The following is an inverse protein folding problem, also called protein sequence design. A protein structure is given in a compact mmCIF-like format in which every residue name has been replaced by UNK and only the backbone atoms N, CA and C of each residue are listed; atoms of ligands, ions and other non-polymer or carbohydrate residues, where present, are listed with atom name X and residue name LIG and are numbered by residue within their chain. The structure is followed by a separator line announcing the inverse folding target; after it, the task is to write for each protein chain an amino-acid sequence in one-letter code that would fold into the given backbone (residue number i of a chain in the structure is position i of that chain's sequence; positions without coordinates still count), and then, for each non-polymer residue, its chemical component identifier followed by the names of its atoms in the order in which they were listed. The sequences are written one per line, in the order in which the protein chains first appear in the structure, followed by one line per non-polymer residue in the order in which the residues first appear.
data_IF_529357911102
#
_entry.id   IF_529357911102
#
_cell.length_a   1.000
_cell.length_b   1.000
_cell.length_c   1.000
_cell.angle_alpha   90.00
_cell.angle_beta   90.00
_cell.angle_gamma   90.00
#
_symmetry.space_group_name_H-M   'P 1'
#
loop_
_entity.id
_entity.type
_entity.pdbx_description
1 polymer ?
#
# COMPACT_ATOMS: atom_id res chain seq x y z
N UNK A 1 -17.54 12.06 -36.61
CA UNK A 1 -16.65 12.35 -35.86
C UNK A 1 -15.64 11.57 -36.15
N UNK A 2 -15.08 12.48 -36.49
CA UNK A 2 -13.09 12.58 -36.84
C UNK A 2 -12.15 12.23 -36.57
N UNK A 3 -11.96 10.92 -36.93
CA UNK A 3 -11.03 9.68 -36.22
C UNK A 3 -9.63 10.81 -35.97
N UNK A 4 -9.41 11.46 -36.88
CA UNK A 4 -8.54 12.37 -36.22
C UNK A 4 -8.52 13.29 -34.61
N UNK A 5 -9.34 13.73 -34.75
CA UNK A 5 -9.91 14.06 -33.13
C UNK A 5 -9.72 13.51 -32.36
N UNK A 6 -10.15 11.95 -32.34
CA UNK A 6 -9.91 10.73 -30.89
C UNK A 6 -8.32 10.82 -31.31
N UNK A 7 -7.79 10.62 -31.99
CA UNK A 7 -6.71 10.14 -32.03
C UNK A 7 -5.36 11.45 -31.11
N UNK A 8 -6.11 12.41 -31.43
CA UNK A 8 -5.27 13.85 -30.66
C UNK A 8 -5.32 13.81 -29.37
N UNK A 9 -7.11 13.79 -29.07
CA UNK A 9 -7.06 13.53 -27.67
C UNK A 9 -6.62 12.18 -27.11
N UNK A 10 -6.15 11.11 -27.56
CA UNK A 10 -5.63 10.37 -27.00
C UNK A 10 -4.28 10.10 -26.95
N UNK A 11 -3.46 11.11 -27.34
CA UNK A 11 -1.71 11.65 -27.65
C UNK A 11 -2.03 13.08 -26.67
N UNK A 12 -2.92 13.23 -26.05
CA UNK A 12 -3.09 14.75 -25.53
C UNK A 12 -2.35 14.12 -24.08
N UNK A 13 -0.55 14.32 -24.02
CA UNK A 13 -0.23 14.16 -22.35
C UNK A 13 -0.87 14.32 -21.25
N UNK A 14 -1.62 16.09 -20.93
CA UNK A 14 -2.43 16.20 -20.04
C UNK A 14 -3.93 15.10 -19.68
N UNK A 15 -4.63 14.46 -20.90
CA UNK A 15 -5.41 13.96 -20.47
C UNK A 15 -5.01 12.81 -20.40
N UNK A 16 -3.79 12.12 -20.86
CA UNK A 16 -3.13 10.60 -20.61
C UNK A 16 -2.64 10.79 -18.66
N UNK A 17 -2.16 11.97 -18.38
CA UNK A 17 -2.12 12.40 -17.14
C UNK A 17 -3.36 11.91 -15.98
N UNK A 18 -3.86 12.80 -16.08
CA UNK A 18 -5.32 13.33 -15.96
C UNK A 18 -5.97 11.64 -15.12
N UNK A 19 -5.93 11.14 -16.44
CA UNK A 19 -6.92 10.06 -16.70
C UNK A 19 -6.23 8.94 -15.68
N UNK A 20 -4.85 8.77 -16.18
CA UNK A 20 -3.79 7.24 -15.75
C UNK A 20 -3.63 7.66 -14.04
N UNK A 21 -3.44 8.96 -13.99
CA UNK A 21 -2.76 9.28 -13.10
C UNK A 21 -4.35 8.70 -11.78
N UNK A 22 -5.52 9.21 -11.66
CA UNK A 22 -6.69 8.88 -11.40
C UNK A 22 -6.77 7.59 -11.03
N UNK A 23 -6.76 6.60 -12.11
CA UNK A 23 -6.86 5.51 -12.54
C UNK A 23 -5.60 4.06 -11.70
N UNK A 24 -4.57 4.53 -11.41
CA UNK A 24 -3.32 4.67 -10.68
C UNK A 24 -3.35 4.67 -9.68
N UNK A 25 -3.83 6.20 -9.02
CA UNK A 25 -4.42 6.20 -7.68
C UNK A 25 -5.43 5.09 -6.93
N UNK A 26 -6.33 4.54 -7.92
CA UNK A 26 -7.61 4.14 -7.56
C UNK A 26 -7.35 2.47 -7.58
N UNK A 27 -6.49 2.28 -8.11
CA UNK A 27 -5.82 0.97 -8.36
C UNK A 27 -4.47 0.98 -6.58
N UNK A 28 -4.09 1.78 -6.51
CA UNK A 28 -3.00 1.47 -5.37
C UNK A 28 -3.50 1.69 -4.18
N UNK A 29 -4.84 2.37 -3.56
CA UNK A 29 -5.87 2.58 -2.73
C UNK A 29 -6.45 1.22 -2.43
N UNK A 30 -6.87 0.72 -3.97
CA UNK A 30 -7.20 -0.96 -3.84
C UNK A 30 -6.14 -1.84 -3.21
N UNK A 31 -5.00 -1.93 -3.70
CA UNK A 31 -3.92 -2.65 -3.57
C UNK A 31 -3.74 -2.34 -2.10
N UNK A 32 -3.39 -1.22 -1.58
CA UNK A 32 -3.27 -0.90 0.25
C UNK A 32 -4.41 -1.43 0.94
N UNK A 33 -5.62 -1.27 1.05
CA UNK A 33 -6.80 -1.80 1.74
C UNK A 33 -6.64 -3.25 1.71
N UNK A 34 -6.84 -3.72 0.40
CA UNK A 34 -7.06 -4.91 0.22
C UNK A 34 -5.45 -6.04 0.32
N UNK A 35 -4.60 -5.56 -0.12
CA UNK A 35 -3.21 -6.67 0.11
C UNK A 35 -2.52 -6.04 0.94
N UNK A 36 -2.37 -6.76 2.21
CA UNK A 36 -1.61 -6.66 3.29
C UNK A 36 -0.29 -6.03 3.16
N UNK A 37 0.38 -5.53 2.05
CA UNK A 37 1.39 -4.75 1.59
C UNK A 37 1.27 -3.56 1.43
N UNK A 38 -0.17 -3.22 1.89
CA UNK A 38 -0.70 -1.41 2.16
C UNK A 38 0.54 -0.85 3.46
N UNK A 39 0.71 -1.70 4.40
CA UNK A 39 1.71 -0.88 5.06
C UNK A 39 3.48 -0.08 4.96
N UNK A 40 3.67 -0.40 3.75
CA UNK A 40 4.58 0.20 2.55
C UNK A 40 4.04 1.93 1.84
N UNK A 41 2.67 1.58 1.64
CA UNK A 41 2.16 2.64 0.76
C UNK A 41 0.96 4.11 1.64
N UNK A 42 1.80 5.24 1.61
CA UNK A 42 1.01 6.40 2.29
C UNK A 42 -0.31 6.42 1.79
N UNK A 43 -1.38 5.61 1.87
CA UNK A 43 -2.74 5.88 0.74
C UNK A 43 -3.18 7.52 1.99
N UNK A 44 -3.06 7.86 2.85
CA UNK A 44 -3.16 9.29 3.79
C UNK A 44 -2.78 10.12 2.73
N UNK A 45 -1.78 10.15 2.52
CA UNK A 45 -0.53 11.64 1.88
C UNK A 45 -1.35 11.52 0.37
N UNK A 46 -1.11 9.80 -0.48
CA UNK A 46 -2.00 9.74 -2.05
C UNK A 46 -3.25 10.37 -2.24
N UNK A 47 -4.30 10.26 -1.18
CA UNK A 47 -5.52 11.14 -1.34
C UNK A 47 -5.49 12.51 -1.06
N UNK A 48 -4.88 12.83 -0.16
CA UNK A 48 -4.27 14.04 -0.11
C UNK A 48 -3.92 15.20 -1.05
N UNK A 49 -2.76 14.34 -1.59
CA UNK A 49 -2.40 15.02 -2.79
C UNK A 49 -2.94 14.73 -4.46
N UNK A 50 -3.70 13.76 -4.42
CA UNK A 50 -4.66 13.41 -5.45
C UNK A 50 -6.15 14.90 -5.44
N UNK A 51 -6.65 15.05 -3.78
CA UNK A 51 -7.21 16.16 -4.09
C UNK A 51 -6.69 17.78 -4.55
N UNK A 52 -5.58 18.12 -3.95
CA UNK A 52 -4.36 19.02 -4.32
C UNK A 52 -4.63 18.88 -5.78
N UNK A 53 -4.15 17.88 -5.97
CA UNK A 53 -3.90 17.70 -7.74
C UNK A 53 -5.31 17.75 -8.76
N UNK A 54 -5.98 17.69 -8.12
CA UNK A 54 -7.71 18.30 -8.19
C UNK A 54 -8.09 19.68 -8.48
N UNK A 55 -7.58 20.20 -7.31
CA UNK A 55 -7.70 21.43 -6.85
C UNK A 55 -7.75 22.57 -7.95
N UNK A 56 -7.64 23.67 -7.99
CA UNK A 56 -7.01 24.78 -8.60
C UNK A 56 -5.36 24.81 -8.11
N UNK A 57 -4.96 24.37 -6.96
CA UNK A 57 -3.44 24.04 -7.11
C UNK A 57 -2.42 23.07 -7.66
N UNK A 58 -3.39 22.50 -8.87
CA UNK A 58 -3.11 21.10 -9.19
C UNK A 58 -1.73 21.96 -10.04
N UNK A 59 -1.45 22.44 -10.32
CA UNK A 59 -0.37 22.94 -11.21
C UNK A 59 1.18 22.86 -10.25
N UNK A 60 1.09 22.73 -8.91
CA UNK A 60 2.30 22.29 -7.69
C UNK A 60 2.07 21.28 -7.94
N UNK A 61 1.38 20.24 -8.29
CA UNK A 61 1.67 18.40 -8.20
C UNK A 61 1.70 17.90 -9.41
N UNK A 62 1.20 18.46 -10.70
CA UNK A 62 0.80 17.66 -12.52
C UNK A 62 1.52 18.62 -13.22
N UNK A 63 2.29 19.99 -12.94
CA UNK A 63 2.62 21.06 -13.81
C UNK A 63 1.24 21.84 -14.12
N UNK A 64 1.51 22.44 -15.82
CA UNK A 64 1.18 23.68 -15.69
C UNK A 64 -0.61 22.87 -16.83
N UNK A 65 -1.95 23.31 -16.65
CA UNK A 65 -3.01 22.90 -17.06
C UNK A 65 -3.04 21.42 -17.14
N UNK A 66 -2.38 20.65 -16.48
CA UNK A 66 -3.00 18.91 -15.85
C UNK A 66 -3.81 19.17 -14.47
N UNK A 67 -5.05 18.59 -14.50
CA UNK A 67 -5.50 18.78 -13.21
C UNK A 67 -6.22 16.89 -13.18
N UNK A 68 -6.31 16.41 -12.11
CA UNK A 68 -7.16 15.36 -11.93
C UNK A 68 -9.01 15.47 -11.86
N UNK A 69 -9.78 14.52 -12.64
CA UNK A 69 -11.32 14.73 -12.19
C UNK A 69 -11.71 14.64 -10.64
N UNK A 70 -12.05 15.59 -9.94
CA UNK A 70 -12.58 15.19 -8.84
C UNK A 70 -13.71 14.33 -8.46
N UNK A 71 -14.49 14.49 -9.84
CA UNK A 71 -15.86 13.53 -9.55
C UNK A 71 -15.44 12.08 -9.53
N UNK A 72 -13.95 11.29 -10.19
CA UNK A 72 -14.03 10.14 -10.54
C UNK A 72 -13.31 9.60 -9.41
N UNK A 73 -12.33 10.89 -8.49
CA UNK A 73 -11.97 10.55 -6.98
C UNK A 73 -12.60 10.03 -6.16
N UNK A 74 -13.65 11.03 -6.06
CA UNK A 74 -15.00 11.30 -5.22
C UNK A 74 -15.58 9.88 -5.28
N UNK A 75 -15.96 9.49 -6.25
CA UNK A 75 -16.72 7.94 -6.53
C UNK A 75 -15.77 6.59 -6.32
N UNK A 76 -14.86 6.50 -7.24
CA UNK A 76 -13.49 5.49 -7.39
C UNK A 76 -12.90 5.50 -6.29
N UNK A 77 -11.87 6.28 -5.50
CA UNK A 77 -11.79 6.02 -4.30
C UNK A 77 -12.38 5.24 -3.19
N UNK A 78 -13.56 5.85 -2.92
CA UNK A 78 -14.14 5.13 -1.70
C UNK A 78 -14.76 3.74 -2.12
N UNK A 79 -14.84 3.34 -3.18
CA UNK A 79 -15.36 2.28 -4.37
C UNK A 79 -14.03 0.75 -4.11
N UNK A 80 -12.97 1.54 -4.48
CA UNK A 80 -11.59 0.92 -3.89
C UNK A 80 -11.07 0.53 -2.41
N UNK A 81 -11.20 1.43 -1.85
CA UNK A 81 -11.28 1.40 -0.43
C UNK A 81 -12.35 0.62 0.38
N UNK A 82 -13.34 0.09 -0.05
CA UNK A 82 -14.50 -0.49 0.49
C UNK A 82 -14.19 -2.02 -0.42
N UNK A 83 -13.90 -2.47 -1.59
CA UNK A 83 -13.67 -3.48 -2.32
C UNK A 83 -12.29 -4.24 -1.66
N UNK A 84 -11.04 -3.54 -1.39
CA UNK A 84 -10.04 -3.57 -1.49
C UNK A 84 -9.82 -4.39 -0.04
N UNK A 85 -10.53 -3.77 1.15
CA UNK A 85 -10.83 -4.09 2.58
C UNK A 85 -11.85 -4.85 3.13
N UNK A 86 -12.67 -5.56 2.18
CA UNK A 86 -13.87 -6.73 2.25
C UNK A 86 -12.61 -7.53 1.30
N UNK A 87 -12.02 -7.60 0.20
CA UNK A 87 -11.39 -8.72 0.03
C UNK A 87 -9.89 -9.17 1.10
N UNK A 88 -9.61 -8.30 1.96
CA UNK A 88 -8.27 -8.64 2.72
C UNK A 88 -9.18 -9.15 3.92
N UNK A 89 -11.07 -8.81 4.27
CA UNK A 89 -11.21 -9.19 5.38
C UNK A 89 -11.73 -11.08 4.97
N UNK A 90 -12.07 -11.18 3.81
CA UNK A 90 -12.48 -12.21 3.06
C UNK A 90 -10.56 -13.29 2.92
N UNK A 91 -10.29 -12.72 2.58
CA UNK A 91 -8.57 -13.32 3.00
C UNK A 91 -8.35 -13.97 4.26
N UNK A 92 -8.83 -13.11 5.15
CA UNK A 92 -8.46 -13.30 6.94
C UNK A 92 -9.34 -13.87 7.20
N UNK A 93 -10.58 -14.20 6.60
CA UNK A 93 -11.81 -15.50 7.25
C UNK A 93 -11.38 -16.41 6.42
N UNK A 94 -11.07 -16.62 5.60
CA UNK A 94 -10.40 -18.08 4.93
C UNK A 94 -8.84 -18.50 4.90
N UNK A 95 -7.93 -17.85 5.50
CA UNK A 95 -6.52 -18.04 5.92
C UNK A 95 -5.91 -17.78 6.65
N UNK A 96 -6.42 -16.72 7.74
CA UNK A 96 -6.20 -16.43 8.74
C UNK A 96 -5.76 -16.90 9.88
N UNK A 97 -6.85 -18.36 10.14
CA UNK A 97 -6.54 -18.98 11.50
C UNK A 97 -4.91 -19.35 11.23
N UNK A 98 -4.58 -19.88 9.96
CA UNK A 98 -3.21 -20.54 9.33
C UNK A 98 -1.75 -19.72 9.73
N UNK A 99 -2.40 -18.38 9.15
CA UNK A 99 -1.14 -17.33 9.09
C UNK A 99 -1.09 -16.73 10.89
N UNK A 100 -1.74 -16.73 11.34
CA UNK A 100 -1.40 -16.16 12.82
C UNK A 100 -0.96 -17.29 13.85
N UNK A 101 -1.07 -18.72 13.29
CA UNK A 101 -1.15 -19.95 14.30
C UNK A 101 0.74 -19.96 14.11
N UNK A 102 1.55 -19.25 13.05
CA UNK A 102 2.74 -19.10 12.71
C UNK A 102 3.67 -18.74 14.19
N UNK A 103 4.54 -19.66 14.66
CA UNK A 103 5.11 -19.06 15.92
C UNK A 103 6.39 -18.13 15.88
N UNK A 104 6.83 -18.31 14.29
CA UNK A 104 7.91 -17.67 13.90
C UNK A 104 7.63 -16.28 12.79
N UNK A 105 6.38 -16.12 12.37
CA UNK A 105 6.00 -15.06 11.78
C UNK A 105 6.31 -13.43 12.39
N UNK A 106 6.78 -12.92 11.62
CA UNK A 106 7.91 -11.21 12.13
C UNK A 106 6.19 -10.29 11.95
N UNK A 107 5.19 -11.08 10.78
CA UNK A 107 4.11 -9.82 10.38
C UNK A 107 3.03 -10.50 10.79
N UNK A 108 2.72 -11.47 11.11
CA UNK A 108 1.40 -12.62 11.33
C UNK A 108 1.53 -12.81 12.51
N UNK A 109 1.70 -12.07 13.56
CA UNK A 109 1.68 -12.20 14.81
C UNK A 109 0.22 -12.56 15.76
N UNK A 110 0.36 -13.48 16.50
CA UNK A 110 -1.31 -13.95 17.49
C UNK A 110 -1.41 -12.70 18.19
N UNK A 111 -0.20 -11.69 18.58
CA UNK A 111 -0.55 -10.39 19.45
C UNK A 111 -1.14 -9.29 18.54
N UNK A 112 -1.49 -9.42 17.66
CA UNK A 112 -2.58 -8.07 16.73
C UNK A 112 -3.61 -9.15 16.65
N UNK A 113 -4.35 -10.33 16.51
CA UNK A 113 -5.51 -10.65 16.75
C UNK A 113 -5.82 -10.40 18.44
N UNK A 114 -5.46 -10.65 19.31
CA UNK A 114 -5.31 -9.94 20.98
C UNK A 114 -6.07 -8.99 20.74
N UNK A 115 -4.82 -8.15 20.09
CA UNK A 115 -4.98 -6.54 20.42
C UNK A 115 -6.76 -5.92 19.37
N UNK A 116 -6.80 -6.60 18.49
CA UNK A 116 -7.74 -6.11 17.55
C UNK A 116 -9.27 -6.87 18.60
N UNK A 117 -8.90 -7.93 19.08
CA UNK A 117 -10.40 -8.11 19.75
C UNK A 117 -10.62 -7.33 21.16
N UNK A 118 -9.53 -6.90 21.93
CA UNK A 118 -9.75 -6.02 22.90
C UNK A 118 -10.03 -5.24 22.39
N UNK A 119 -9.68 -4.22 21.11
CA UNK A 119 -10.12 -3.37 20.13
C UNK A 119 -11.52 -3.43 20.21
N UNK A 120 -12.07 -4.67 19.53
CA UNK A 120 -13.41 -4.70 19.12
C UNK A 120 -14.70 -4.93 20.55
N UNK A 121 -14.15 -5.54 21.44
CA UNK A 121 -14.55 -5.65 22.65
C UNK A 121 -14.77 -3.94 23.09
N UNK A 122 -13.96 -3.36 23.57
CA UNK A 122 -13.95 -1.92 23.82
C UNK A 122 -14.93 -0.86 23.15
N UNK A 123 -15.00 -1.22 21.41
CA UNK A 123 -15.26 0.08 20.96
C UNK A 123 -17.01 -1.00 20.40
N UNK A 124 -16.92 -1.83 20.12
CA UNK A 124 -17.65 -2.38 19.28
C UNK A 124 -17.38 -2.87 17.83
N UNK A 125 -17.74 -4.19 17.96
CA UNK A 125 -16.91 -4.53 16.04
C UNK A 125 -16.77 -3.41 15.21
N UNK A 126 -18.13 -2.90 14.66
CA UNK A 126 -19.05 -2.04 13.84
C UNK A 126 -17.91 -0.94 14.02
N UNK A 127 -18.04 -0.07 15.41
CA UNK A 127 -17.33 1.61 15.55
C UNK A 127 -15.76 1.32 15.28
N UNK A 128 -15.27 -0.11 15.13
CA UNK A 128 -14.16 -0.33 15.77
C UNK A 128 -13.42 -0.42 13.95
N UNK A 129 -14.21 -1.16 13.12
CA UNK A 129 -13.84 -1.18 12.03
C UNK A 129 -13.88 0.85 11.23
N UNK A 130 -14.89 1.33 11.69
CA UNK A 130 -14.47 3.18 10.82
C UNK A 130 -13.48 3.65 11.87
N UNK A 131 -12.99 3.48 13.07
CA UNK A 131 -12.20 3.83 13.84
C UNK A 131 -10.85 3.59 13.57
N UNK A 132 -10.55 2.44 13.09
CA UNK A 132 -9.50 2.02 12.87
C UNK A 132 -8.79 2.32 11.29
N UNK A 133 -10.01 2.74 10.25
CA UNK A 133 -9.69 3.86 9.48
C UNK A 133 -8.67 4.78 9.07
N UNK A 134 -8.99 5.40 10.54
CA UNK A 134 -8.17 6.98 10.62
C UNK A 134 -7.02 6.69 11.56
N UNK A 135 -6.33 5.44 11.60
CA UNK A 135 -5.19 4.55 12.23
C UNK A 135 -4.74 3.71 11.58
N UNK A 136 -3.76 4.76 10.61
CA UNK A 136 -2.74 3.71 9.55
C UNK A 136 -2.28 2.75 10.16
N UNK A 137 -1.79 2.10 10.92
CA UNK A 137 -0.96 0.92 11.63
C UNK A 137 -2.31 -0.06 11.85
N UNK A 138 -3.63 0.42 12.50
CA UNK A 138 -4.54 -0.44 12.94
C UNK A 138 -5.34 -0.90 11.37
N UNK A 139 -5.49 -0.08 10.38
CA UNK A 139 -6.29 -0.05 9.06
C UNK A 139 -5.82 -1.58 8.41
N UNK A 140 -4.78 -1.55 8.31
CA UNK A 140 -4.02 -2.27 7.52
C UNK A 140 -4.09 -4.20 7.99
N UNK A 141 -4.17 -4.23 9.58
CA UNK A 141 -4.48 -5.28 9.81
C UNK A 141 -5.85 -5.68 10.61
N UNK A 142 -6.54 -4.68 10.75
CA UNK A 142 -7.71 -5.05 10.95
C UNK A 142 -8.84 -5.48 9.98
N UNK A 143 -8.58 -5.15 8.69
CA UNK A 143 -9.52 -6.16 7.94
C UNK A 143 -9.35 -7.53 7.90
N UNK A 144 -7.97 -8.72 7.85
CA UNK A 144 -7.83 -9.84 7.65
C UNK A 144 -8.02 -9.94 8.96
N UNK A 145 -7.58 -9.14 9.97
CA UNK A 145 -7.79 -9.55 11.53
C UNK A 145 -9.35 -9.67 12.03
N UNK A 146 -10.11 -9.02 11.28
CA UNK A 146 -11.83 -8.89 11.43
C UNK A 146 -12.02 -10.54 10.85
N UNK A 147 -11.72 -10.64 9.84
CA UNK A 147 -12.06 -11.92 8.98
C UNK A 147 -11.61 -13.51 9.95
N UNK A 148 -10.40 -13.17 10.66
CA UNK A 148 -9.71 -14.30 11.45
C UNK A 148 -11.00 -14.16 12.43
N UNK A 149 -11.28 -13.47 13.22
CA UNK A 149 -11.98 -13.42 14.40
C UNK A 149 -13.42 -13.29 14.14
N UNK A 150 -13.81 -14.43 13.06
CA UNK A 150 -15.02 -14.18 12.01
C UNK A 150 -16.39 -13.53 12.05
N UNK A 151 -16.26 -12.09 12.31
CA UNK A 151 -17.00 -10.98 12.34
C UNK A 151 -17.54 -11.02 10.82
N UNK A 152 -19.18 -11.46 10.37
CA UNK A 152 -19.84 -11.42 9.58
C UNK A 152 -19.66 -10.93 8.51
N UNK A 153 -19.38 -10.95 7.23
CA UNK A 153 -18.96 -10.13 6.13
C UNK A 153 -19.86 -8.95 5.85
N UNK A 154 -20.76 -9.30 6.15
CA UNK A 154 -22.56 -8.74 5.59
C UNK A 154 -21.87 -7.09 6.70
N UNK A 155 -21.57 -7.45 8.43
CA UNK A 155 -21.62 -6.74 9.52
C UNK A 155 -20.01 -5.88 9.28
N UNK A 156 -19.23 -6.31 8.35
CA UNK A 156 -18.10 -5.88 8.11
C UNK A 156 -18.26 -4.80 6.95
N UNK A 157 -18.95 -5.07 5.89
CA UNK A 157 -19.24 -4.31 4.63
C UNK A 157 -20.19 -3.32 5.34
N UNK A 158 -21.28 -3.69 6.06
CA UNK A 158 -21.57 -2.06 6.33
C UNK A 158 -20.61 -0.64 6.80
N UNK A 159 -20.15 -1.16 7.85
CA UNK A 159 -19.43 -0.41 8.55
C UNK A 159 -17.69 -0.25 7.83
N UNK A 160 -17.45 -1.02 6.67
CA UNK A 160 -16.92 -0.57 6.18
C UNK A 160 -16.66 0.46 4.75
N UNK A 161 -18.45 0.38 4.48
CA UNK A 161 -18.78 1.53 3.72
C UNK A 161 -18.60 2.85 4.46
N UNK A 162 -19.35 3.02 5.33
CA UNK A 162 -19.12 4.24 6.60
C UNK A 162 -17.46 4.62 6.65
N UNK A 163 -17.17 3.90 7.17
CA UNK A 163 -15.70 4.14 7.36
C UNK A 163 -14.86 4.42 6.43
N UNK A 164 -15.06 3.80 4.81
CA UNK A 164 -14.32 3.65 3.84
C UNK A 164 -14.75 5.31 3.40
N UNK A 165 -15.88 5.66 2.92
CA UNK A 165 -16.16 6.85 2.56
C UNK A 165 -15.97 8.00 3.19
N UNK A 166 -15.95 8.25 4.54
CA UNK A 166 -15.69 9.08 5.31
C UNK A 166 -14.17 9.41 5.32
N UNK A 167 -13.28 8.37 5.14
CA UNK A 167 -11.88 8.61 5.14
C UNK A 167 -11.12 9.15 4.06
N UNK A 168 -11.99 8.69 2.91
CA UNK A 168 -11.56 8.77 1.21
C UNK A 168 -11.56 10.46 1.38
N UNK A 169 -13.23 10.21 1.57
CA UNK A 169 -13.56 11.33 1.69
C UNK A 169 -13.31 12.79 2.05
N UNK A 170 -12.73 12.80 3.23
CA UNK A 170 -12.06 13.45 4.40
C UNK A 170 -10.37 13.63 3.73
N UNK A 171 -9.78 13.00 3.08
CA UNK A 171 -8.57 13.08 2.53
C UNK A 171 -8.56 13.77 1.76
N UNK A 172 -9.34 13.73 0.42
CA UNK A 172 -9.21 13.96 -0.80
C UNK A 172 -9.64 15.61 -0.54
N UNK A 173 -10.79 15.89 0.25
CA UNK A 173 -11.36 17.05 0.54
C UNK A 173 -10.74 18.05 0.77
N UNK A 174 -9.94 17.15 2.13
CA UNK A 174 -8.83 18.74 2.88
C UNK A 174 -7.98 18.38 1.45
N UNK A 175 -7.19 18.21 0.45
CA UNK A 175 -6.12 18.47 -0.19
C UNK A 175 -7.01 19.25 -1.25
N UNK A 176 -8.23 19.01 -1.86
CA UNK A 176 -9.39 19.94 -2.76
C UNK A 176 -9.24 21.04 -2.15
N UNK A 177 -9.46 21.56 -0.69
CA UNK A 177 -10.17 22.74 -0.31
C UNK A 177 -9.22 23.58 0.29
N UNK A 178 -7.77 22.77 0.29
CA UNK A 178 -6.71 23.79 1.08
C UNK A 178 -5.56 23.39 0.52
N UNK A 179 -5.90 22.91 -0.89
CA UNK A 179 -5.03 22.74 -1.96
C UNK A 179 -3.62 24.13 -1.99
N UNK A 180 -4.62 25.32 -2.01
CA UNK A 180 -3.59 26.50 -2.17
C UNK A 180 -2.74 26.88 -0.77
N UNK A 181 -3.36 26.10 -0.02
CA UNK A 181 -2.54 26.54 1.76
C UNK A 181 -1.20 25.44 1.66
N UNK A 182 -1.70 24.36 1.22
CA UNK A 182 -0.61 22.93 0.95
C UNK A 182 0.22 22.96 -0.58
N UNK A 183 0.21 23.71 -1.32
CA UNK A 183 1.11 23.53 -2.25
C UNK A 183 2.39 24.40 -2.25
N UNK A 184 2.68 25.38 -1.40
CA UNK A 184 4.18 25.41 -0.90
C UNK A 184 4.81 24.58 -0.07
N UNK A 185 3.75 23.66 1.22
CA UNK A 185 4.72 22.49 1.58
C UNK A 185 4.70 21.48 0.11
N UNK A 186 4.17 21.25 -0.50
CA UNK A 186 4.14 20.00 -1.65
C UNK A 186 5.11 20.40 -2.62
N UNK A 187 5.64 21.83 -2.91
CA UNK A 187 6.73 22.26 -3.89
C UNK A 187 7.81 21.78 -3.23
N UNK A 188 8.11 22.31 -2.17
CA UNK A 188 9.26 21.88 -0.69
C UNK A 188 9.84 20.17 -0.53
N UNK A 189 8.96 19.63 -0.41
CA UNK A 189 8.87 18.24 0.12
C UNK A 189 8.02 17.15 -0.66
N UNK A 190 7.57 17.38 -2.04
CA UNK A 190 7.22 16.77 -3.20
C UNK A 190 8.32 15.68 -3.27
N UNK A 191 9.35 16.10 -4.05
CA UNK A 191 10.64 15.17 -4.71
C UNK A 191 11.23 14.70 -3.45
N UNK A 192 11.55 15.26 -1.96
CA UNK A 192 11.99 14.74 -1.01
C UNK A 192 10.99 13.06 -0.36
N UNK A 193 9.49 13.62 -0.72
CA UNK A 193 8.74 12.70 -0.17
C UNK A 193 8.80 11.67 -1.36
N UNK A 194 8.38 11.46 -2.38
CA UNK A 194 8.76 10.98 -3.30
C UNK A 194 9.81 9.79 -3.44
N UNK A 195 11.31 10.61 -3.28
CA UNK A 195 12.23 9.74 -3.24
C UNK A 195 12.29 8.86 -1.74
N UNK A 196 11.92 9.62 -1.16
CA UNK A 196 11.54 8.22 0.42
C UNK A 196 10.70 7.14 -0.45
N UNK A 197 9.87 7.32 -0.70
CA UNK A 197 8.83 6.29 -1.14
C UNK A 197 9.29 5.20 -1.87
N UNK A 198 10.29 5.28 -2.95
CA UNK A 198 10.40 5.19 -4.08
C UNK A 198 11.47 3.54 -3.32
N UNK A 199 13.19 4.55 -2.36
CA UNK A 199 13.43 4.41 -1.67
C UNK A 199 12.86 3.19 -0.58
N UNK A 200 12.37 3.64 0.24
CA UNK A 200 11.23 2.51 1.54
C UNK A 200 10.69 1.38 -0.10
N UNK A 201 10.25 1.56 -0.72
CA UNK A 201 9.70 0.44 -1.91
C UNK A 201 10.73 -0.65 -2.50
N UNK A 202 12.01 0.09 -2.63
CA UNK A 202 12.82 -0.49 -3.55
C UNK A 202 14.13 -1.60 -2.19
N UNK A 203 14.05 -0.96 -1.02
CA UNK A 203 14.56 -1.44 0.40
C UNK A 203 14.28 -2.96 0.37
N UNK A 204 13.67 -3.52 0.61
CA UNK A 204 13.33 -5.28 0.44
C UNK A 204 13.98 -5.67 -0.53
N UNK A 205 13.90 -5.58 -1.45
CA UNK A 205 14.59 -6.05 -3.00
C UNK A 205 15.88 -5.63 -3.01
N UNK A 206 16.19 -4.77 -2.45
CA UNK A 206 17.71 -4.33 -2.41
C UNK A 206 18.70 -5.06 -1.21
N UNK A 207 17.42 -5.34 -0.45
CA UNK A 207 17.90 -6.16 1.41
C UNK A 207 17.98 -7.51 0.45
N UNK A 208 17.30 -8.03 -0.25
CA UNK A 208 16.97 -9.70 -0.49
C UNK A 208 18.41 -9.70 -2.16
N UNK A 209 19.02 -9.22 -2.31
CA UNK A 209 19.23 -9.40 -3.24
C UNK A 209 21.01 -8.94 -2.58
N UNK A 210 20.86 -8.17 -1.81
CA UNK A 210 22.30 -8.26 -0.88
C UNK A 210 22.36 -9.44 -0.08
N UNK A 211 21.26 -10.07 0.29
CA UNK A 211 21.44 -11.50 0.82
C UNK A 211 21.98 -12.78 0.21
N UNK A 212 21.11 -12.71 -1.06
CA UNK A 212 21.52 -13.51 -1.78
C UNK A 212 23.43 -13.43 -2.25
N UNK A 213 23.48 -12.46 -2.63
CA UNK A 213 25.05 -12.14 -3.13
C UNK A 213 25.81 -12.65 -2.04
N UNK A 214 25.65 -12.29 -0.29
CA UNK A 214 26.07 -12.84 0.01
C UNK A 214 25.95 -14.24 0.82
N UNK A 215 25.19 -14.95 0.36
CA UNK A 215 25.40 -16.07 0.17
C UNK A 215 25.97 -16.96 -1.03
N UNK A 216 25.98 -16.53 -1.62
CA UNK A 216 26.58 -16.64 -2.60
C UNK A 216 28.30 -16.63 -2.61
N UNK A 217 28.75 -15.75 -2.07
CA UNK A 217 30.06 -15.48 -1.57
C UNK A 217 31.00 -16.43 -0.57
N UNK A 218 29.75 -16.25 0.13
CA UNK A 218 30.16 -17.82 1.29
C UNK A 218 29.85 -19.10 1.12
N UNK A 219 29.30 -19.25 0.24
CA UNK A 219 29.12 -21.03 -0.66
C UNK A 219 30.75 -21.28 -1.52
N UNK A 220 30.90 -20.05 -2.25
CA UNK A 220 31.63 -19.85 -3.29
C UNK A 220 33.67 -20.10 -2.34
N UNK A 221 33.84 -19.41 -1.10
CA UNK A 221 34.51 -19.52 0.01
C UNK A 221 34.61 -20.99 0.21
N UNK A 222 33.66 -21.47 0.96
CA UNK A 222 33.69 -23.45 1.46
C UNK A 222 33.97 -23.93 0.40
N UNK A 223 33.21 -23.83 -0.72
CA UNK A 223 34.16 -24.94 -2.34
C UNK A 223 35.17 -24.79 -2.24
N UNK A 224 36.16 -23.70 -2.59
CA UNK A 224 37.50 -23.39 -2.26
C UNK A 224 38.86 -24.02 -1.38
N UNK A 225 37.95 -23.93 -0.19
CA UNK A 225 38.17 -24.43 1.31
C UNK A 225 38.47 -26.00 1.41
N UNK A 226 37.32 -26.70 0.66
CA UNK A 226 37.37 -28.31 0.26
C UNK A 226 37.67 -28.50 -0.84
N UNK A 227 38.55 -28.41 -1.68
CA UNK A 227 39.04 -28.62 -2.82
C UNK A 227 40.26 -28.60 -2.50
N UNK A 228 41.13 -27.41 -2.11
CA UNK A 228 42.25 -27.01 -1.58
C UNK A 228 42.44 -28.53 -0.63
N UNK A 229 41.65 -29.03 0.45
CA UNK A 229 41.97 -29.72 1.81
C UNK A 229 41.78 -30.79 1.41
N UNK A 230 41.23 -31.07 -0.06
CA UNK A 230 41.85 -32.56 -0.72
C UNK A 230 42.33 -32.88 -1.49
N UNK A 231 43.19 -31.88 -2.16
CA UNK A 231 44.30 -31.92 -2.94
C UNK A 231 45.53 -32.12 -1.94
N UNK A 232 45.41 -31.50 -0.51
CA UNK A 232 46.41 -31.81 0.19
C UNK A 232 46.43 -33.11 0.84
N UNK A 233 45.64 -33.72 1.18
CA UNK A 233 45.42 -35.26 1.57
C UNK A 233 45.85 -35.98 0.85
N UNK A 234 45.92 -35.77 -0.77
CA UNK A 234 46.29 -36.48 -1.61
C UNK A 234 47.59 -36.94 -1.73
N UNK A 235 48.59 -35.62 -1.39
CA UNK A 235 50.05 -35.74 -1.58
C UNK A 235 50.85 -36.80 -0.54
N UNK A 236 50.19 -36.65 0.70
CA UNK A 236 50.65 -37.54 1.68
C UNK A 236 50.59 -39.33 1.40
N UNK A 237 50.18 -39.94 0.53
CA UNK A 237 49.60 -41.49 0.57
C UNK A 237 50.68 -41.66 -0.54
N UNK A 238 51.53 -41.25 -1.26
CA UNK A 238 52.51 -41.86 -2.28
C UNK A 238 54.10 -41.04 -1.95
N UNK A 239 54.24 -41.58 -0.57
CA UNK A 239 55.44 -41.59 0.31
C UNK A 239 55.80 -42.99 0.81
#
# INVERSE_FOLDING_TARGET
MDYNQLAVNLLDAKSLISSLGAIGLIAIIFAETGLLVGFFFPGDSLLILAGVAASNAASSVLGDGAKLPIGVLLIGAPIAAIAGAQLGHLIGAKVGPKMFDKPDSKIFRREYVVKAEEYFNKFGSGKAVVLARFMPIIRTFLNPVAGTLEMPARTFFLWNVIGGVLWTESMLLIGYFFGDALAPVIDKYLIPAVLLIVLLSISPILVEVMRERKKKKAGGAAAVDEDQAQAGSGRHRRG
#
